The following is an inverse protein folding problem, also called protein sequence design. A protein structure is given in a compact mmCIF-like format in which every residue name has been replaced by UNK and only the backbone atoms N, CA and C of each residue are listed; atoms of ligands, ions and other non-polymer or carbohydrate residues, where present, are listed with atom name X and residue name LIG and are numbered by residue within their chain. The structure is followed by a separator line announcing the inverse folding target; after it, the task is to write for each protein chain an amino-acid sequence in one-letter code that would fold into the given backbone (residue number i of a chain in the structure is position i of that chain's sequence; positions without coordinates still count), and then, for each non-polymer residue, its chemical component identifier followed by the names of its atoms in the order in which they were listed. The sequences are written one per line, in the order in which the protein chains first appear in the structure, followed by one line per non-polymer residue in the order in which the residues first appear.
data_IF_981612693045
#
_entry.id   IF_981612693045
#
_cell.length_a   1.000
_cell.length_b   1.000
_cell.length_c   1.000
_cell.angle_alpha   90.00
_cell.angle_beta   90.00
_cell.angle_gamma   90.00
#
_symmetry.space_group_name_H-M   'P 1'
#
loop_
_entity.id
_entity.type
_entity.pdbx_description
1 polymer ?
#
# COMPACT_ATOMS: atom_id res chain seq x y z
N UNK A 1 13.17 17.97 -4.26
CA UNK A 1 11.77 16.79 -3.80
C UNK A 1 11.57 17.31 -2.24
N UNK A 2 9.95 17.61 -2.86
CA UNK A 2 9.28 17.68 -0.97
C UNK A 2 9.01 16.63 -0.35
N UNK A 3 9.08 16.42 0.35
CA UNK A 3 8.73 15.11 1.10
C UNK A 3 7.52 15.39 2.68
N UNK A 4 6.81 14.71 2.17
CA UNK A 4 5.63 14.78 3.61
C UNK A 4 5.60 13.09 4.58
N UNK A 5 6.00 12.96 5.44
CA UNK A 5 5.49 11.74 6.34
C UNK A 5 4.45 12.06 7.24
N UNK A 6 3.19 11.02 7.22
CA UNK A 6 2.53 11.14 8.44
C UNK A 6 3.27 9.82 9.55
N UNK A 7 3.48 10.33 10.57
CA UNK A 7 3.81 9.24 11.36
C UNK A 7 3.01 9.23 12.78
N UNK A 8 2.46 8.20 12.86
CA UNK A 8 1.46 8.29 14.27
C UNK A 8 2.03 8.52 15.52
N UNK A 9 3.63 8.07 15.61
CA UNK A 9 4.43 7.78 17.07
C UNK A 9 5.41 8.83 16.74
N UNK A 10 5.31 9.95 17.69
CA UNK A 10 6.32 10.78 17.32
C UNK A 10 7.62 10.18 17.94
N UNK A 11 7.93 9.09 18.88
CA UNK A 11 8.85 8.73 19.42
C UNK A 11 9.71 7.78 18.19
N UNK A 12 8.83 7.55 17.50
CA UNK A 12 9.79 6.36 16.04
C UNK A 12 10.84 7.54 15.45
N UNK A 13 9.91 8.15 14.91
CA UNK A 13 10.82 9.74 14.48
C UNK A 13 12.21 10.27 15.33
N UNK A 14 12.23 10.39 16.42
CA UNK A 14 13.19 10.27 17.25
C UNK A 14 14.29 9.32 17.14
N UNK A 15 13.75 8.45 17.08
CA UNK A 15 14.81 7.12 17.10
C UNK A 15 15.46 7.31 16.28
N UNK A 16 14.42 7.10 15.31
CA UNK A 16 14.97 6.89 13.28
C UNK A 16 16.18 8.14 13.14
N UNK A 17 16.02 9.79 13.94
CA UNK A 17 17.09 10.41 13.85
C UNK A 17 18.04 10.21 14.49
N UNK A 18 17.96 9.91 15.91
CA UNK A 18 19.02 9.57 16.99
C UNK A 18 19.59 8.56 16.37
N UNK A 19 19.30 7.11 15.97
CA UNK A 19 19.83 5.75 16.01
C UNK A 19 19.92 5.40 14.33
N UNK A 20 18.93 5.89 13.13
CA UNK A 20 18.76 4.92 12.36
C UNK A 20 19.28 5.94 10.76
N UNK A 21 20.25 6.84 11.25
CA UNK A 21 20.67 7.75 10.23
C UNK A 21 19.43 8.90 9.41
N UNK A 22 18.49 8.82 10.22
CA UNK A 22 17.36 9.65 9.55
C UNK A 22 17.88 11.46 9.65
N UNK A 23 17.75 12.45 8.50
CA UNK A 23 18.49 13.30 8.58
C UNK A 23 17.50 13.93 7.92
N UNK A 24 16.14 14.74 8.34
CA UNK A 24 15.13 15.16 7.47
C UNK A 24 15.85 16.86 6.94
N UNK A 25 15.37 17.38 5.50
CA UNK A 25 15.79 18.55 5.06
C UNK A 25 14.88 19.21 5.07
N UNK A 26 15.32 20.45 5.26
CA UNK A 26 14.46 21.80 5.04
C UNK A 26 13.16 21.61 4.14
N UNK A 27 12.98 20.54 3.03
CA UNK A 27 11.98 20.84 2.22
C UNK A 27 11.12 19.27 2.79
N UNK A 28 11.57 18.82 3.83
CA UNK A 28 10.89 17.25 4.54
C UNK A 28 9.72 17.88 5.92
N UNK A 29 8.91 18.03 5.39
CA UNK A 29 7.18 17.96 6.75
C UNK A 29 7.15 16.87 7.48
N UNK A 30 7.05 16.71 8.61
CA UNK A 30 6.41 15.63 9.59
C UNK A 30 5.52 15.74 10.26
N UNK A 31 4.26 15.01 9.87
CA UNK A 31 2.57 15.28 10.84
C UNK A 31 2.93 14.33 11.91
N UNK A 32 2.83 14.43 12.77
CA UNK A 32 2.64 13.45 13.62
C UNK A 32 1.23 13.27 14.46
N UNK A 33 0.89 11.59 13.93
CA UNK A 33 -0.62 11.74 13.74
C UNK A 33 -1.38 10.46 12.77
N UNK A 34 -2.14 10.43 12.56
CA UNK A 34 -3.21 9.20 11.49
C UNK A 34 -2.77 9.83 10.44
N UNK A 35 -2.83 8.96 9.19
CA UNK A 35 -1.90 9.24 7.84
C UNK A 35 -3.21 9.53 7.30
N UNK A 36 -4.29 8.92 7.51
CA UNK A 36 -5.82 9.45 6.69
C UNK A 36 -6.28 10.67 6.87
N UNK A 37 -5.86 11.39 8.73
CA UNK A 37 -6.04 12.60 9.09
C UNK A 37 -5.00 13.74 8.38
N UNK A 38 -3.85 12.93 8.01
CA UNK A 38 -2.65 14.21 7.70
C UNK A 38 -2.84 14.00 6.12
N UNK A 39 -3.27 12.99 5.30
CA UNK A 39 -3.48 13.39 3.68
C UNK A 39 -4.73 14.43 3.81
N UNK A 40 -5.60 14.27 4.59
CA UNK A 40 -6.65 15.57 4.33
C UNK A 40 -6.18 16.76 4.50
N UNK A 41 -4.85 16.86 5.55
CA UNK A 41 -3.89 18.39 5.62
C UNK A 41 -3.58 18.92 4.67
N UNK A 42 -3.02 18.01 3.12
CA UNK A 42 -2.71 18.15 2.05
C UNK A 42 -3.52 19.46 1.36
N UNK A 43 -2.89 20.37 0.97
CA UNK A 43 -3.67 21.36 0.27
C UNK A 43 -3.38 21.60 -1.71
N UNK A 44 -1.89 20.90 -1.65
CA UNK A 44 -1.65 20.06 -3.30
C UNK A 44 -1.38 19.08 -3.52
N UNK A 45 -1.99 19.14 -5.12
CA UNK A 45 -1.91 17.13 -5.24
C UNK A 45 -0.18 17.24 -4.98
N UNK A 46 -0.44 15.64 -5.01
CA UNK A 46 1.39 15.11 -4.67
C UNK A 46 1.16 14.01 -5.66
N UNK A 47 2.38 13.86 -6.68
CA UNK A 47 2.75 12.81 -7.39
C UNK A 47 3.02 11.46 -7.38
N UNK A 48 3.58 11.17 -6.35
CA UNK A 48 3.65 9.83 -5.17
C UNK A 48 3.35 9.86 -3.82
N UNK A 49 2.23 9.13 -3.53
CA UNK A 49 1.97 8.37 -2.35
C UNK A 49 1.93 7.46 -1.90
N UNK A 50 2.65 7.19 -0.56
CA UNK A 50 3.16 5.57 -0.16
C UNK A 50 2.38 5.36 0.79
N UNK A 51 2.04 4.22 1.14
CA UNK A 51 1.50 3.78 2.33
C UNK A 51 2.30 2.29 2.94
N UNK A 52 3.20 2.43 3.87
CA UNK A 52 3.95 1.73 4.54
C UNK A 52 3.03 1.45 5.93
N UNK A 53 2.34 1.25 5.89
CA UNK A 53 1.87 0.70 7.53
C UNK A 53 1.54 -0.51 7.46
N UNK A 54 1.50 -1.35 6.34
CA UNK A 54 0.59 -2.54 6.44
C UNK A 54 1.83 -3.88 6.62
N UNK A 55 2.30 -3.71 7.34
CA UNK A 55 3.33 -5.15 7.93
C UNK A 55 2.77 -6.25 9.13
N UNK A 56 2.12 -5.74 9.65
CA UNK A 56 1.72 -6.82 11.22
C UNK A 56 0.63 -7.02 11.57
N UNK A 57 0.23 -7.06 12.89
CA UNK A 57 -1.29 -7.43 13.20
C UNK A 57 -2.34 -6.21 13.48
N UNK A 58 -1.11 -4.91 13.48
CA UNK A 58 -2.04 -3.73 13.91
C UNK A 58 -1.97 -3.01 12.69
N UNK A 59 -2.62 -3.42 11.31
CA UNK A 59 -2.48 -2.90 9.89
C UNK A 59 -4.24 -1.68 10.19
N UNK A 60 -4.08 -0.28 9.91
CA UNK A 60 -5.56 0.93 10.25
C UNK A 60 -6.12 0.36 9.37
N UNK A 61 -7.29 -0.43 9.65
CA UNK A 61 -8.56 -0.68 8.65
C UNK A 61 -8.88 0.35 8.14
N UNK A 62 -9.24 1.78 8.44
CA UNK A 62 -9.78 2.99 7.87
C UNK A 62 -8.27 3.43 6.92
N UNK A 63 -7.34 2.97 6.43
CA UNK A 63 -6.39 3.10 5.52
C UNK A 63 -6.41 2.05 4.74
N UNK A 64 -7.47 1.44 4.12
CA UNK A 64 -7.66 0.09 3.71
C UNK A 64 -8.61 0.07 2.67
N UNK A 65 -9.48 0.93 2.88
CA UNK A 65 -10.60 1.19 2.34
C UNK A 65 -11.07 1.60 1.45
N UNK A 66 -12.20 1.15 0.61
CA UNK A 66 -12.81 1.93 -0.55
C UNK A 66 -12.94 3.66 -0.96
N UNK A 67 -13.02 3.94 0.39
CA UNK A 67 -13.30 5.15 0.95
C UNK A 67 -12.01 6.46 0.88
N UNK A 68 -10.83 5.15 1.77
CA UNK A 68 -9.86 6.06 1.65
C UNK A 68 -8.89 5.86 0.42
N UNK A 69 -9.06 5.12 -0.63
CA UNK A 69 -8.48 5.23 -1.77
C UNK A 69 -8.80 6.50 -2.62
N UNK A 70 -10.68 6.36 -2.16
CA UNK A 70 -11.02 7.39 -2.87
C UNK A 70 -10.09 9.11 -2.67
N UNK A 71 -10.30 9.03 -1.12
CA UNK A 71 -9.62 10.59 -0.68
C UNK A 71 -7.84 10.82 -1.57
N UNK A 72 -7.37 9.33 -1.45
CA UNK A 72 -5.86 9.30 -2.14
C UNK A 72 -6.24 9.94 -3.53
N UNK A 73 -6.83 9.28 -4.45
CA UNK A 73 -7.26 9.61 -5.69
C UNK A 73 -7.43 11.13 -5.76
N UNK A 74 -7.85 11.87 -5.00
CA UNK A 74 -8.40 13.11 -4.93
C UNK A 74 -7.11 14.12 -4.35
N UNK A 75 -5.79 13.25 -4.17
CA UNK A 75 -4.68 14.60 -3.25
C UNK A 75 -3.95 13.40 -4.57
N UNK A 76 -3.76 12.93 -5.03
CA UNK A 76 -2.72 12.87 -6.59
C UNK A 76 -2.90 13.93 -7.97
N UNK A 77 -1.90 14.00 -8.10
CA UNK A 77 -1.37 14.42 -9.87
C UNK A 77 -2.22 13.21 -10.62
N UNK A 78 -2.60 14.14 -12.09
CA UNK A 78 -3.00 13.25 -12.98
C UNK A 78 -1.97 12.21 -13.42
N UNK A 79 -1.17 12.40 -13.07
CA UNK A 79 0.34 10.92 -13.41
C UNK A 79 0.73 10.52 -12.54
N UNK A 80 -0.18 10.80 -11.28
CA UNK A 80 0.26 10.61 -9.93
C UNK A 80 0.32 8.80 -9.57
N UNK A 81 0.93 8.48 -9.03
CA UNK A 81 0.74 6.73 -8.48
C UNK A 81 0.51 6.61 -6.67
N UNK A 82 -0.24 5.65 -6.74
CA UNK A 82 -0.39 5.20 -5.04
C UNK A 82 0.32 3.93 -5.09
N UNK A 83 1.62 3.76 -3.91
CA UNK A 83 1.66 2.55 -3.74
C UNK A 83 2.27 2.37 -2.39
N UNK A 84 1.50 0.57 -2.50
CA UNK A 84 1.14 0.15 -0.77
C UNK A 84 2.20 -1.03 -0.48
N UNK A 85 2.99 -0.56 0.70
CA UNK A 85 3.93 -2.20 1.02
C UNK A 85 3.00 -2.88 1.30
N UNK A 86 2.40 -4.38 1.60
CA UNK A 86 1.42 -5.28 2.06
C UNK A 86 2.58 -6.55 2.45
N UNK A 87 2.68 -6.84 3.87
CA UNK A 87 2.37 -8.42 4.12
C UNK A 87 2.26 -9.02 4.23
N UNK A 88 1.86 -10.06 3.55
CA UNK A 88 0.37 -11.09 3.57
C UNK A 88 1.00 -12.57 3.23
N UNK A 89 0.34 -13.72 3.81
CA UNK A 89 0.24 -14.66 3.32
C UNK A 89 0.75 -14.92 2.21
N UNK A 90 2.15 -15.53 1.37
CA UNK A 90 2.81 -16.01 0.46
C UNK A 90 1.47 -16.83 -0.24
N UNK A 91 0.96 -17.73 -0.12
CA UNK A 91 -0.18 -18.85 -0.90
C UNK A 91 -1.22 -18.11 -1.04
N UNK A 92 -1.78 -17.49 0.40
CA UNK A 92 -3.18 -17.16 0.36
C UNK A 92 -3.39 -15.62 0.47
N UNK A 93 -2.56 -15.00 -0.17
CA UNK A 93 -2.96 -13.46 0.29
C UNK A 93 -4.11 -12.77 0.61
N UNK A 94 -5.15 -12.57 1.40
CA UNK A 94 -6.47 -12.66 1.01
C UNK A 94 -7.04 -10.91 1.50
N UNK A 95 -5.85 -10.57 2.47
CA UNK A 95 -5.98 -9.44 2.69
C UNK A 95 -5.29 -8.24 1.59
N UNK A 96 -4.44 -8.42 1.05
CA UNK A 96 -3.88 -8.12 -0.56
C UNK A 96 -4.93 -7.83 -1.45
N UNK A 97 -5.06 -9.18 -1.88
CA UNK A 97 -6.21 -9.11 -2.85
C UNK A 97 -7.67 -8.19 -2.29
N UNK A 98 -7.78 -8.18 -1.15
CA UNK A 98 -9.20 -7.56 -0.79
C UNK A 98 -8.97 -5.84 -0.74
N UNK A 99 -7.29 -5.41 -0.32
CA UNK A 99 -7.02 -4.19 -1.00
C UNK A 99 -7.06 -3.79 -2.18
N UNK A 100 -6.44 -4.86 -3.23
CA UNK A 100 -6.38 -4.60 -4.68
C UNK A 100 -7.62 -4.63 -4.94
N UNK A 101 -8.77 -5.32 -4.75
CA UNK A 101 -10.21 -5.21 -5.17
C UNK A 101 -10.83 -4.21 -4.77
N UNK A 102 -10.56 -3.45 -3.67
CA UNK A 102 -10.72 -1.96 -3.15
C UNK A 102 -10.51 -0.86 -4.17
N UNK A 103 -8.98 -0.92 -4.47
CA UNK A 103 -8.34 -0.28 -5.40
C UNK A 103 -8.63 -0.22 -6.63
N UNK A 104 -9.52 -1.41 -7.14
CA UNK A 104 -9.95 -1.45 -8.20
C UNK A 104 -11.22 -0.76 -9.01
N UNK A 105 -12.05 -0.30 -7.31
CA UNK A 105 -13.43 0.32 -7.45
C UNK A 105 -13.33 1.88 -7.83
N UNK A 106 -11.78 2.44 -7.45
CA UNK A 106 -11.22 3.59 -7.88
C UNK A 106 -10.73 4.17 -8.99
N UNK A 107 -9.14 3.15 -8.99
CA UNK A 107 -8.40 3.92 -10.25
C UNK A 107 -8.77 2.84 -11.35
N UNK A 108 -8.56 3.27 -12.44
CA UNK A 108 -8.54 2.34 -13.85
C UNK A 108 -7.49 1.61 -13.78
N UNK A 109 -6.34 1.60 -13.08
CA UNK A 109 -5.01 0.94 -13.40
C UNK A 109 -4.49 0.71 -12.09
N UNK A 110 -4.78 -0.92 -11.72
CA UNK A 110 -4.09 -1.49 -10.43
C UNK A 110 -3.48 -2.64 -11.00
N UNK A 111 -1.89 -2.86 -10.42
CA UNK A 111 -1.10 -3.87 -10.30
C UNK A 111 -0.30 -4.45 -8.97
N UNK A 112 -0.41 -5.64 -8.88
CA UNK A 112 0.24 -6.18 -7.89
C UNK A 112 1.82 -6.81 -8.51
N UNK A 113 3.37 -6.48 -7.55
CA UNK A 113 3.79 -6.52 -8.12
C UNK A 113 4.47 -7.35 -6.93
N UNK A 114 5.64 -8.49 -6.62
CA UNK A 114 6.35 -9.07 -5.72
C UNK A 114 7.44 -9.81 -6.23
N UNK A 115 8.53 -10.10 -5.64
CA UNK A 115 9.80 -11.18 -5.96
C UNK A 115 8.96 -12.16 -6.50
N UNK A 116 9.79 -12.94 -7.71
CA UNK A 116 9.42 -13.92 -8.49
C UNK A 116 9.16 -15.54 -7.44
N UNK A 117 10.06 -15.08 -6.32
CA UNK A 117 10.01 -16.23 -5.53
C UNK A 117 9.28 -16.04 -3.90
N UNK A 118 8.50 -15.29 -4.45
CA UNK A 118 7.25 -14.65 -3.26
C UNK A 118 6.45 -15.74 -2.88
N UNK A 119 5.64 -16.30 -3.75
CA UNK A 119 4.76 -17.41 -3.94
C UNK A 119 5.38 -18.96 -3.46
N UNK A 120 6.46 -19.03 -3.44
CA UNK A 120 7.36 -20.30 -3.24
C UNK A 120 8.03 -20.12 -2.02
N UNK A 121 7.82 -19.14 -1.13
CA UNK A 121 8.26 -18.94 0.57
C UNK A 121 6.35 -19.69 1.23
N UNK A 122 7.56 -19.81 2.42
CA UNK A 122 6.44 -20.44 3.35
C UNK A 122 5.97 -18.96 4.29
N UNK A 123 4.73 -19.15 4.78
CA UNK A 123 4.72 -17.64 5.46
C UNK A 123 4.18 -16.62 4.72
N UNK A 124 4.59 -15.25 5.60
CA UNK A 124 4.44 -14.75 4.80
C UNK A 124 5.84 -13.72 3.69
N UNK A 125 5.35 -13.10 2.89
CA UNK A 125 5.76 -12.16 2.19
C UNK A 125 5.34 -10.70 1.58
N UNK A 126 6.30 -10.01 1.25
CA UNK A 126 5.99 -8.37 0.84
C UNK A 126 5.42 -8.49 -0.53
N UNK A 127 4.28 -7.80 -0.71
CA UNK A 127 3.62 -7.30 -2.07
C UNK A 127 3.91 -6.10 -2.20
N UNK A 128 4.02 -5.36 -3.35
CA UNK A 128 3.50 -3.62 -3.42
C UNK A 128 2.19 -3.95 -4.76
N UNK A 129 1.43 -3.16 -3.78
CA UNK A 129 0.35 -2.45 -5.46
C UNK A 129 0.59 -0.92 -5.26
N UNK A 130 -0.25 -0.84 -6.90
CA UNK A 130 0.10 0.37 -7.42
C UNK A 130 -1.37 0.24 -7.72
N UNK A 131 -1.78 1.51 -7.47
CA UNK A 131 -2.60 2.49 -8.42
C UNK A 131 -2.49 3.71 -8.56
N UNK A 132 -3.07 3.55 -10.18
CA UNK A 132 -2.90 5.30 -10.50
C UNK A 132 -4.51 5.60 -11.79
N UNK A 133 -4.41 6.67 -12.23
CA UNK A 133 -4.87 7.16 -13.58
C UNK A 133 -4.30 6.96 -14.76
N UNK A 134 -3.05 6.56 -14.47
CA UNK A 134 -1.91 6.16 -16.14
C UNK A 134 -1.87 4.60 -15.70
N UNK A 135 -1.69 4.22 -17.07
CA UNK A 135 -1.38 2.63 -17.38
C UNK A 135 0.10 2.60 -16.11
N UNK A 136 0.00 1.26 -15.66
CA UNK A 136 1.44 0.87 -14.93
C UNK A 136 2.38 0.02 -15.83
N UNK A 137 3.42 0.31 -15.35
CA UNK A 137 5.00 -0.79 -16.18
C UNK A 137 4.63 -1.96 -15.61
N UNK A 138 4.68 -2.92 -16.23
CA UNK A 138 4.14 -4.52 -16.24
C UNK A 138 6.23 -5.07 -15.80
N UNK A 139 7.03 -4.73 -16.13
CA UNK A 139 8.04 -5.28 -15.66
C UNK A 139 8.90 -4.11 -14.99
N UNK A 140 9.70 -4.69 -13.64
CA UNK A 140 10.46 -3.61 -12.90
C UNK A 140 11.69 -4.45 -12.18
N UNK A 141 12.90 -3.79 -12.84
CA UNK A 141 14.22 -4.42 -12.46
C UNK A 141 14.94 -3.44 -11.46
N UNK A 142 14.99 -3.87 -9.84
CA UNK A 142 15.71 -3.07 -8.87
C UNK A 142 17.04 -3.99 -8.58
N UNK A 143 18.17 -3.31 -8.99
CA UNK A 143 19.28 -3.97 -8.62
C UNK A 143 19.21 -5.59 -9.29
N UNK A 144 19.53 -6.60 -8.50
CA UNK A 144 20.00 -7.94 -8.70
C UNK A 144 18.13 -8.62 -8.88
N UNK A 145 17.10 -7.94 -8.21
CA UNK A 145 15.95 -8.15 -7.96
C UNK A 145 14.92 -8.15 -9.12
N UNK A 146 14.10 -9.16 -9.39
CA UNK A 146 13.61 -9.09 -10.43
C UNK A 146 11.91 -9.17 -10.07
N UNK A 147 11.53 -7.90 -9.42
CA UNK A 147 10.30 -7.62 -9.14
C UNK A 147 9.26 -7.68 -10.54
N UNK A 148 8.43 -8.89 -10.64
CA UNK A 148 6.83 -8.53 -11.75
C UNK A 148 5.40 -8.54 -11.33
N UNK A 149 4.89 -7.75 -12.30
CA UNK A 149 3.55 -7.68 -12.23
C UNK A 149 2.78 -8.69 -12.33
N UNK A 150 2.33 -9.34 -11.28
CA UNK A 150 1.55 -9.99 -11.45
C UNK A 150 0.26 -10.13 -12.76
N UNK A 151 0.48 -11.02 -13.79
CA UNK A 151 -0.94 -11.58 -15.27
C UNK A 151 -2.44 -11.03 -14.94
N UNK A 152 -3.18 -10.38 -15.62
CA UNK A 152 -4.17 -10.29 -14.95
C UNK A 152 -4.72 -11.83 -14.92
N UNK A 153 -4.55 -12.83 -15.46
CA UNK A 153 -4.86 -13.96 -15.33
C UNK A 153 -4.63 -14.98 -13.59
N UNK A 154 -3.40 -14.89 -13.60
CA UNK A 154 -2.78 -14.50 -12.16
C UNK A 154 -4.15 -14.28 -10.80
N UNK A 155 -3.97 -12.80 -11.43
CA UNK A 155 -5.41 -12.18 -10.32
C UNK A 155 -6.64 -13.07 -10.14
N UNK A 156 -6.85 -13.49 -11.66
CA UNK A 156 -8.38 -14.15 -11.87
C UNK A 156 -8.28 -14.94 -10.62
N UNK A 157 -7.47 -16.05 -11.22
CA UNK A 157 -7.73 -17.31 -10.57
C UNK A 157 -7.71 -17.20 -9.37
N UNK A 158 -6.60 -15.96 -8.58
CA UNK A 158 -6.92 -16.26 -7.00
C UNK A 158 -8.16 -15.16 -6.41
N UNK A 159 -8.42 -14.23 -7.31
CA UNK A 159 -10.14 -14.00 -6.58
C UNK A 159 -10.81 -14.85 -6.56
N UNK A 160 -11.07 -15.73 -7.61
CA UNK A 160 -11.82 -17.15 -8.09
C UNK A 160 -11.59 -17.93 -6.57
N UNK A 161 -10.47 -17.85 -6.49
CA UNK A 161 -10.66 -19.07 -5.23
C UNK A 161 -10.45 -18.90 -3.60
N UNK A 162 -10.21 -17.22 -3.69
CA UNK A 162 -10.18 -16.81 -1.76
C UNK A 162 -11.21 -16.12 -2.06
N UNK A 163 -11.97 -15.10 -3.18
CA UNK A 163 -13.50 -14.96 -3.22
C UNK A 163 -13.29 -13.40 -2.06
N UNK A 164 -11.96 -12.33 -2.71
CA UNK A 164 -11.51 -11.35 -2.10
C UNK A 164 -12.73 -10.43 -1.30
N UNK A 165 -12.60 -9.40 -0.41
CA UNK A 165 -13.70 -8.73 0.11
C UNK A 165 -13.56 -7.23 -0.47
N UNK A 166 -14.65 -6.84 -0.55
CA UNK A 166 -14.70 -5.19 -1.11
C UNK A 166 -14.44 -4.56 0.48
N UNK A 167 -13.07 -3.52 0.33
CA UNK A 167 -12.96 -2.98 2.02
C UNK A 167 -13.82 -1.83 2.37
N UNK A 168 -14.82 -1.08 2.85
CA UNK A 168 -15.30 0.07 3.25
C UNK A 168 -14.84 0.47 4.62
N UNK A 169 -15.00 1.54 4.77
CA UNK A 169 -15.28 2.03 6.57
C UNK A 169 -15.74 1.44 7.19
N UNK A 170 -17.41 1.04 7.05
CA UNK A 170 -18.20 0.36 7.46
C UNK A 170 -17.61 -1.31 7.56
N UNK A 171 -17.47 -1.47 7.07
CA UNK A 171 -16.83 -3.09 6.79
C UNK A 171 -15.03 -3.33 6.21
N UNK A 172 -14.09 -3.67 7.28
CA UNK A 172 -13.39 -3.74 6.95
C UNK A 172 -12.48 -4.99 7.72
N UNK A 173 -12.15 -6.42 8.08
CA UNK A 173 -12.05 -7.17 8.89
C UNK A 173 -10.71 -7.33 8.45
N UNK A 174 -9.95 -6.55 8.53
CA UNK A 174 -8.42 -6.64 8.46
C UNK A 174 -7.93 -7.76 8.87
N UNK A 175 -7.86 -8.15 10.66
CA UNK A 175 -7.40 -9.00 11.42
C UNK A 175 -8.15 -10.37 11.02
N UNK A 176 -9.43 -10.45 10.61
CA UNK A 176 -9.96 -11.76 9.95
C UNK A 176 -8.67 -12.28 8.54
N UNK A 177 -8.63 -11.23 7.96
CA UNK A 177 -7.82 -11.33 6.53
C UNK A 177 -6.01 -11.68 6.52
N UNK A 178 -5.96 -11.50 8.01
CA UNK A 178 -4.39 -11.31 8.06
C UNK A 178 -4.07 -12.67 9.08
N UNK A 179 -5.06 -13.16 9.30
CA UNK A 179 -5.47 -14.25 10.13
C UNK A 179 -4.63 -15.80 9.55
N UNK A 180 -4.17 -16.94 9.69
CA UNK A 180 -4.24 -18.05 9.18
C UNK A 180 -5.07 -18.77 9.68
N UNK A 181 -5.44 -19.30 8.32
CA UNK A 181 -6.74 -20.48 8.56
C UNK A 181 -5.33 -21.75 9.27
#
# INVERSE_FOLDING_TARGET
MRLTIAEVDPVVTEMAQAKLWYKPSDETTIIHGDGRAGLRQLTTPQDVIIGDAFHDLSVPQHLTTTEFAREVADKLSYDGLYLLNIVDHAQKPRFMLSVLKSLAEVFPNVQVYSDQNALRQWGRTTFVLAASSQPLVTELTIGTNEFFAWPSLMIAQFNQNLMPLKLTDDFSPVDRLLLKP
#
